data_IF_077720641089
#
_entry.id   IF_077720641089
#
_cell.length_a   1.000
_cell.length_b   1.000
_cell.length_c   1.000
_cell.angle_alpha   90.00
_cell.angle_beta   90.00
_cell.angle_gamma   90.00
#
_symmetry.space_group_name_H-M   'P 1'
#
loop_
_entity.id
_entity.type
_entity.pdbx_description
1 polymer ?
#
# COMPACT_ATOMS: atom_id res chain seq x y z
N UNK A 1 52.58 25.17 -10.92
CA UNK A 1 50.89 24.99 -10.10
C UNK A 1 50.76 25.78 -8.75
N UNK A 2 50.27 26.28 -8.77
CA UNK A 2 49.92 27.51 -7.61
C UNK A 2 48.79 26.36 -6.53
N UNK A 3 49.38 25.92 -5.58
CA UNK A 3 48.67 25.44 -4.75
C UNK A 3 48.11 26.33 -3.43
N UNK A 4 46.80 27.23 -3.87
CA UNK A 4 46.85 28.23 -3.02
C UNK A 4 46.48 28.27 -1.65
N UNK A 5 47.12 28.68 -0.57
CA UNK A 5 46.94 28.36 0.69
C UNK A 5 45.62 28.76 1.65
N UNK A 6 44.63 27.48 1.10
CA UNK A 6 43.45 27.22 2.19
C UNK A 6 42.93 27.64 3.49
N UNK A 7 43.41 29.09 3.96
CA UNK A 7 43.68 29.24 5.30
C UNK A 7 41.83 29.63 5.87
N UNK A 8 41.24 28.36 5.44
CA UNK A 8 39.89 28.15 5.48
C UNK A 8 40.04 28.44 7.34
N UNK A 9 39.51 29.35 7.99
CA UNK A 9 38.87 29.54 9.56
C UNK A 9 38.38 28.52 10.14
N UNK A 10 39.39 27.45 10.81
CA UNK A 10 39.02 26.53 11.79
C UNK A 10 37.40 26.44 12.37
N UNK A 11 37.21 28.15 12.45
CA UNK A 11 35.78 28.15 13.74
C UNK A 11 34.76 28.56 12.57
N UNK A 12 34.90 28.35 11.19
CA UNK A 12 33.43 28.57 10.70
C UNK A 12 33.57 27.27 10.50
N UNK A 13 34.13 26.45 10.12
CA UNK A 13 34.04 24.89 9.48
C UNK A 13 33.14 24.41 11.01
N UNK A 14 33.48 24.41 12.22
CA UNK A 14 33.01 24.02 12.88
C UNK A 14 31.58 24.68 13.73
N UNK A 15 31.50 25.86 13.61
CA UNK A 15 30.26 26.21 13.46
C UNK A 15 29.21 25.89 12.70
N UNK A 16 29.70 25.54 11.24
CA UNK A 16 28.95 24.82 10.61
C UNK A 16 28.48 23.20 10.53
N UNK A 17 29.35 22.34 11.07
CA UNK A 17 29.41 21.32 11.19
C UNK A 17 28.24 21.16 12.52
N UNK A 18 28.32 22.25 13.49
CA UNK A 18 27.38 22.39 14.98
C UNK A 18 26.04 22.51 14.00
N UNK A 19 25.96 23.37 13.41
CA UNK A 19 24.62 23.67 12.89
C UNK A 19 23.97 22.42 12.09
N UNK A 20 24.77 21.62 11.00
CA UNK A 20 24.16 20.07 10.69
C UNK A 20 24.03 19.26 11.53
N UNK A 21 24.45 19.44 12.56
CA UNK A 21 24.36 18.51 13.52
C UNK A 21 23.47 18.79 14.31
N UNK A 22 23.21 19.76 14.70
CA UNK A 22 22.22 19.99 15.79
C UNK A 22 20.57 20.31 14.97
N UNK A 23 21.09 20.60 12.99
CA UNK A 23 19.38 20.04 12.53
C UNK A 23 19.16 18.31 12.50
N UNK A 24 20.68 17.84 12.35
CA UNK A 24 19.86 16.39 12.35
C UNK A 24 19.67 15.43 13.64
N UNK A 25 19.89 16.19 15.27
CA UNK A 25 19.60 16.14 16.50
C UNK A 25 18.06 16.60 16.42
N UNK A 26 17.26 17.34 15.39
CA UNK A 26 16.27 17.57 15.71
C UNK A 26 15.35 16.96 14.90
N UNK A 27 15.77 15.63 13.38
CA UNK A 27 15.44 15.25 12.81
C UNK A 27 15.10 14.09 13.97
N UNK A 28 16.44 13.39 14.52
CA UNK A 28 16.60 12.36 15.21
C UNK A 28 15.62 12.32 16.43
N UNK A 29 15.31 13.50 16.94
CA UNK A 29 13.85 13.68 17.67
C UNK A 29 12.50 13.49 17.44
N UNK A 30 12.62 14.11 16.14
CA UNK A 30 11.13 13.99 15.18
C UNK A 30 10.77 12.38 15.18
N UNK A 31 11.71 12.00 14.97
CA UNK A 31 11.78 10.13 14.57
C UNK A 31 11.40 9.56 15.80
N UNK A 32 12.21 9.97 16.90
CA UNK A 32 11.73 9.11 18.07
C UNK A 32 10.49 9.65 18.62
N UNK A 33 9.69 10.69 17.99
CA UNK A 33 8.39 10.83 18.23
C UNK A 33 7.47 9.88 17.44
N UNK A 34 7.52 10.11 16.15
CA UNK A 34 7.00 9.42 15.43
C UNK A 34 7.20 7.79 15.69
N UNK A 35 8.30 7.22 16.25
CA UNK A 35 8.31 5.68 16.43
C UNK A 35 7.99 5.26 17.50
N UNK A 36 8.02 6.27 18.67
CA UNK A 36 7.94 5.53 19.93
C UNK A 36 7.21 7.00 20.64
N UNK A 37 6.45 7.39 20.59
CA UNK A 37 5.40 8.19 21.19
C UNK A 37 3.77 7.71 20.89
N UNK A 38 4.43 7.82 19.54
CA UNK A 38 3.08 7.74 18.71
C UNK A 38 3.32 6.67 17.82
N UNK A 39 3.63 5.64 18.02
CA UNK A 39 3.56 4.24 17.63
C UNK A 39 2.26 3.44 17.71
N UNK A 40 1.76 3.26 18.41
CA UNK A 40 0.05 2.96 18.76
C UNK A 40 -0.85 3.44 17.34
N UNK A 41 -0.98 4.87 17.68
CA UNK A 41 -1.82 5.50 17.05
C UNK A 41 -1.57 4.99 15.21
N UNK A 42 0.19 5.31 14.98
CA UNK A 42 0.42 4.45 13.74
C UNK A 42 0.36 3.59 13.31
N UNK A 43 -0.01 2.80 14.46
CA UNK A 43 0.28 1.06 14.11
C UNK A 43 -1.78 0.75 13.89
N UNK A 44 -2.15 1.77 14.62
CA UNK A 44 -3.73 0.77 14.44
C UNK A 44 -4.07 1.24 12.80
N UNK A 45 -3.71 2.25 12.65
CA UNK A 45 -4.10 3.41 11.22
C UNK A 45 -3.78 2.74 10.08
N UNK A 46 -2.24 2.11 10.04
CA UNK A 46 -1.65 1.39 9.06
C UNK A 46 -2.92 -0.25 9.28
N UNK A 47 -3.09 -0.83 10.64
CA UNK A 47 -3.84 -1.75 10.77
C UNK A 47 -5.05 -1.63 9.79
N UNK A 48 -5.71 -0.45 10.20
CA UNK A 48 -7.06 0.03 9.26
C UNK A 48 -6.90 -0.24 7.88
N UNK A 49 -5.70 0.27 7.48
CA UNK A 49 -5.74 0.48 6.03
C UNK A 49 -5.76 -1.07 5.12
N UNK A 50 -4.97 -1.61 5.71
CA UNK A 50 -4.73 -2.98 5.12
C UNK A 50 -5.38 -4.80 5.67
N UNK A 51 -6.11 -4.54 6.43
CA UNK A 51 -6.93 -5.57 6.93
C UNK A 51 -8.27 -5.05 6.62
N UNK A 52 -8.87 -5.89 5.19
CA UNK A 52 -9.98 -4.99 4.94
C UNK A 52 -11.07 -6.70 5.38
N UNK A 53 -12.17 -6.30 5.75
CA UNK A 53 -12.89 -7.76 6.32
C UNK A 53 -13.62 -7.74 5.17
N UNK A 54 -13.67 -9.11 4.17
CA UNK A 54 -14.04 -9.54 3.37
C UNK A 54 -15.21 -10.62 3.92
N UNK A 55 -16.39 -10.19 3.56
CA UNK A 55 -17.46 -11.35 3.99
C UNK A 55 -17.19 -12.47 2.58
N UNK A 56 -17.81 -13.78 3.87
CA UNK A 56 -17.64 -14.92 2.84
C UNK A 56 -18.98 -14.99 2.96
N UNK A 57 -19.82 -15.02 1.84
CA UNK A 57 -21.18 -15.49 1.91
C UNK A 57 -21.57 -16.81 1.79
N UNK A 58 -22.09 -17.37 3.21
CA UNK A 58 -22.83 -18.68 3.00
C UNK A 58 -23.36 -18.87 1.94
N UNK A 59 -23.19 -20.16 1.53
CA UNK A 59 -24.18 -21.29 0.84
C UNK A 59 -25.39 -20.77 0.63
N UNK A 60 -26.26 -20.88 -0.48
CA UNK A 60 -27.85 -20.91 -0.25
C UNK A 60 -28.00 -22.85 -0.04
N UNK A 61 -29.28 -22.98 0.84
CA UNK A 61 -29.36 -24.19 1.28
C UNK A 61 -29.98 -25.27 -0.30
N UNK A 62 -30.38 -26.18 -0.43
CA UNK A 62 -30.72 -26.24 -1.59
C UNK A 62 -32.08 -27.04 -1.52
N UNK A 63 -32.95 -26.30 -2.08
CA UNK A 63 -34.22 -26.63 -2.54
C UNK A 63 -34.61 -27.97 -3.09
N UNK A 64 -35.67 -29.10 -2.43
CA UNK A 64 -36.23 -30.24 -2.63
C UNK A 64 -37.04 -30.09 -2.99
N UNK A 65 -37.74 -31.41 -3.93
CA UNK A 65 -39.02 -31.59 -3.59
C UNK A 65 -39.19 -32.92 -3.05
N UNK A 66 -40.70 -33.12 -2.52
CA UNK A 66 -40.94 -33.98 -2.05
C UNK A 66 -40.44 -35.26 -1.99
N UNK A 67 -40.10 -35.79 -3.34
CA UNK A 67 -38.97 -36.93 -3.62
C UNK A 67 -37.57 -37.31 -3.18
N UNK A 68 -36.97 -35.73 -2.47
CA UNK A 68 -35.93 -35.66 -2.53
C UNK A 68 -34.95 -35.00 -3.64
N UNK A 69 -35.91 -34.91 -4.67
CA UNK A 69 -34.70 -34.53 -5.98
C UNK A 69 -34.64 -32.42 -5.51
N UNK A 70 -33.09 -32.27 -6.30
CA UNK A 70 -32.81 -31.03 -6.20
C UNK A 70 -33.42 -30.33 -7.30
N UNK A 71 -34.15 -29.40 -6.61
CA UNK A 71 -34.56 -28.18 -7.57
C UNK A 71 -33.93 -26.94 -7.71
N UNK A 72 -33.44 -26.66 -6.80
CA UNK A 72 -32.58 -24.84 -6.55
C UNK A 72 -30.83 -26.00 -6.01
N UNK A 73 -29.58 -25.43 -6.52
CA UNK A 73 -28.45 -25.60 -6.41
C UNK A 73 -27.73 -24.04 -6.27
N UNK A 74 -26.65 -24.48 -5.68
CA UNK A 74 -25.74 -23.24 -6.21
C UNK A 74 -24.42 -24.04 -6.75
N UNK A 75 -24.30 -23.34 -7.96
CA UNK A 75 -23.04 -24.03 -8.75
C UNK A 75 -22.33 -22.84 -9.52
N UNK A 76 -20.57 -23.02 -9.02
CA UNK A 76 -19.41 -21.78 -9.57
C UNK A 76 -19.89 -21.44 -10.82
N UNK A 77 -20.02 -19.93 -11.32
CA UNK A 77 -20.27 -19.20 -12.59
C UNK A 77 -19.06 -18.55 -13.03
N UNK A 78 -18.04 -18.88 -14.09
CA UNK A 78 -17.34 -17.96 -14.68
C UNK A 78 -17.70 -16.75 -15.20
N UNK A 79 -17.63 -15.58 -14.89
CA UNK A 79 -17.37 -14.57 -15.58
C UNK A 79 -16.28 -14.06 -16.23
N UNK A 80 -16.49 -13.49 -17.67
CA UNK A 80 -15.30 -13.22 -18.17
C UNK A 80 -15.20 -11.81 -18.01
N UNK A 81 -14.83 -10.91 -17.75
CA UNK A 81 -14.83 -9.19 -17.50
C UNK A 81 -13.41 -8.69 -17.98
N UNK A 82 -13.13 -7.68 -18.79
CA UNK A 82 -12.31 -6.80 -18.98
C UNK A 82 -12.34 -4.80 -18.38
N UNK A 83 -11.49 -4.43 -17.95
CA UNK A 83 -11.08 -3.47 -18.00
C UNK A 83 -10.71 -2.62 -19.19
N UNK A 84 -11.63 -1.58 -19.67
CA UNK A 84 -11.50 -1.04 -20.88
C UNK A 84 -10.00 -0.20 -21.17
N UNK A 85 -9.19 0.17 -19.68
CA UNK A 85 -8.02 0.66 -19.82
C UNK A 85 -6.71 -0.20 -20.08
N UNK A 86 -7.00 -1.20 -19.67
CA UNK A 86 -5.84 -2.30 -20.08
C UNK A 86 -6.21 -2.92 -21.61
N UNK A 87 -7.44 -2.32 -22.11
CA UNK A 87 -7.47 -3.10 -23.51
C UNK A 87 -6.73 -2.21 -24.30
N UNK A 88 -5.43 -2.59 -24.93
CA UNK A 88 -4.69 -2.09 -25.85
C UNK A 88 -5.26 -1.68 -27.03
N UNK A 89 -6.08 -2.65 -27.79
CA UNK A 89 -7.07 -3.03 -28.94
C UNK A 89 -8.22 -3.41 -28.95
N UNK A 90 -9.51 -2.74 -28.63
CA UNK A 90 -11.03 -3.09 -28.69
C UNK A 90 -11.70 -4.40 -29.73
N UNK A 91 -10.80 -3.53 -31.00
CA UNK A 91 -11.69 -3.99 -32.16
C UNK A 91 -11.67 -5.88 -32.26
N UNK A 92 -9.93 -6.03 -31.79
CA UNK A 92 -9.67 -7.40 -31.98
C UNK A 92 -10.32 -8.13 -30.85
N UNK A 93 -10.46 -7.62 -29.94
CA UNK A 93 -10.05 -8.84 -28.42
C UNK A 93 -12.13 -9.19 -28.53
N UNK A 94 -12.96 -8.25 -28.81
CA UNK A 94 -14.25 -8.62 -29.16
C UNK A 94 -14.31 -9.65 -30.20
N UNK A 95 -13.99 -9.95 -31.29
CA UNK A 95 -14.14 -10.47 -32.28
C UNK A 95 -13.90 -12.02 -31.74
N UNK A 96 -13.03 -12.60 -30.76
CA UNK A 96 -13.05 -13.53 -30.22
C UNK A 96 -14.42 -14.28 -29.36
N UNK A 97 -14.92 -13.14 -29.15
CA UNK A 97 -16.16 -13.30 -27.69
C UNK A 97 -17.61 -13.74 -28.49
N UNK A 98 -17.59 -14.33 -30.47
CA UNK A 98 -18.58 -14.22 -30.66
C UNK A 98 -19.28 -15.66 -30.80
#
# INVERSE_FOLDING_TARGET
MLKTPNNTPKHRFYILVSIVFFLNLILMWRFFQLQVLNFDFYEERAKSNYIRATSIPSSRGLILDRNKKIIVDNYPTYILYSIGAEVKDKNKNFEIIK
#
